data_IF_436408479641
#
_entry.id   IF_436408479641
#
_cell.length_a   1.000
_cell.length_b   1.000
_cell.length_c   1.000
_cell.angle_alpha   90.00
_cell.angle_beta   90.00
_cell.angle_gamma   90.00
#
_symmetry.space_group_name_H-M   'P 1'
#
loop_
_entity.id
_entity.type
_entity.pdbx_description
1 polymer ?
#
# COMPACT_ATOMS: atom_id res chain seq x y z
N UNK A 1 -10.86 56.16 2.98
CA UNK A 1 -10.16 54.91 3.28
C UNK A 1 -11.26 53.92 3.29
N UNK A 2 -12.25 54.06 4.11
CA UNK A 2 -13.20 52.74 4.05
C UNK A 2 -13.57 52.36 2.94
N UNK A 3 -13.88 53.03 1.52
CA UNK A 3 -14.18 52.12 0.30
C UNK A 3 -13.12 51.01 -0.02
N UNK A 4 -11.63 51.17 0.32
CA UNK A 4 -10.40 50.42 -0.05
C UNK A 4 -11.06 49.51 1.39
N UNK A 5 -11.17 49.53 2.34
CA UNK A 5 -11.17 48.46 3.61
C UNK A 5 -12.42 47.28 2.94
N UNK A 6 -13.38 48.33 2.52
CA UNK A 6 -14.67 46.98 1.76
C UNK A 6 -13.97 46.27 0.93
N UNK A 7 -13.78 46.67 -0.04
CA UNK A 7 -12.72 46.16 -1.21
C UNK A 7 -12.14 45.12 -0.97
N UNK A 8 -10.84 45.50 0.13
CA UNK A 8 -9.99 44.58 0.53
C UNK A 8 -10.96 43.05 1.69
N UNK A 9 -12.00 43.73 1.79
CA UNK A 9 -12.50 42.59 3.14
C UNK A 9 -13.58 41.75 1.93
N UNK A 10 -14.04 42.21 1.23
CA UNK A 10 -14.43 41.42 -0.29
C UNK A 10 -13.37 40.32 -0.81
N UNK A 11 -12.79 40.87 -1.25
CA UNK A 11 -11.46 40.41 -1.92
C UNK A 11 -10.92 38.77 -1.11
N UNK A 12 -10.82 38.74 0.35
CA UNK A 12 -10.12 37.98 1.30
C UNK A 12 -11.77 36.89 1.42
N UNK A 13 -12.74 37.31 1.47
CA UNK A 13 -14.00 36.43 1.50
C UNK A 13 -14.13 35.82 0.40
N UNK A 14 -13.47 35.94 -0.97
CA UNK A 14 -13.99 35.54 -2.14
C UNK A 14 -12.94 34.35 -1.98
N UNK A 15 -11.79 34.57 -2.03
CA UNK A 15 -10.19 34.07 -1.84
C UNK A 15 -11.12 32.63 -0.70
N UNK A 16 -11.51 33.04 -0.10
CA UNK A 16 -11.87 31.88 1.31
C UNK A 16 -12.40 30.72 1.14
N UNK A 17 -13.55 30.97 -0.22
CA UNK A 17 -14.89 30.49 -0.97
C UNK A 17 -13.87 29.59 -1.79
N UNK A 18 -12.84 29.54 -2.20
CA UNK A 18 -12.03 28.83 -3.51
C UNK A 18 -11.77 27.82 -2.93
N UNK A 19 -11.32 27.77 -1.50
CA UNK A 19 -10.67 26.38 -0.96
C UNK A 19 -11.56 25.52 -0.51
N UNK A 20 -12.21 25.29 -0.96
CA UNK A 20 -13.96 23.88 -1.01
C UNK A 20 -12.80 22.41 -0.80
N UNK A 21 -13.18 22.20 0.11
CA UNK A 21 -12.79 20.45 0.47
C UNK A 21 -12.76 19.90 -1.03
N UNK A 22 -12.42 19.92 -2.08
CA UNK A 22 -12.49 18.62 -2.96
C UNK A 22 -12.94 17.63 -2.75
N UNK A 23 -14.25 17.04 -3.13
CA UNK A 23 -14.90 15.89 -2.92
C UNK A 23 -13.99 14.98 -4.39
N UNK A 24 -12.68 14.20 -3.44
CA UNK A 24 -12.54 13.02 -4.02
C UNK A 24 -13.01 11.74 -4.04
N UNK A 25 -13.56 11.75 -4.98
CA UNK A 25 -14.32 10.52 -5.21
C UNK A 25 -13.65 9.64 -4.99
N UNK A 26 -13.58 8.73 -3.78
CA UNK A 26 -12.64 7.29 -3.93
C UNK A 26 -13.48 6.80 -4.85
N UNK A 27 -13.08 6.05 -5.66
CA UNK A 27 -13.47 4.78 -6.08
C UNK A 27 -13.26 3.57 -5.71
N UNK A 28 -14.09 2.91 -4.72
CA UNK A 28 -14.03 1.80 -3.93
C UNK A 28 -13.78 0.65 -5.21
N UNK A 29 -13.05 0.23 -5.48
CA UNK A 29 -12.73 -1.16 -6.13
C UNK A 29 -13.27 -2.49 -5.22
N UNK A 30 -14.55 -2.91 -5.22
CA UNK A 30 -14.39 -4.35 -4.38
C UNK A 30 -13.76 -5.47 -4.55
N UNK A 31 -13.35 -6.04 -3.51
CA UNK A 31 -12.73 -6.94 -3.40
C UNK A 31 -13.30 -7.78 -3.97
N UNK A 32 -12.46 -8.44 -5.22
CA UNK A 32 -12.09 -9.89 -5.56
C UNK A 32 -12.25 -10.87 -4.80
N UNK A 33 -13.29 -11.34 -4.59
CA UNK A 33 -13.54 -12.37 -3.70
C UNK A 33 -12.80 -13.76 -4.52
N UNK A 34 -11.22 -13.85 -3.88
CA UNK A 34 -10.91 -15.16 -3.91
C UNK A 34 -11.51 -16.67 -3.35
N UNK A 35 -12.07 -17.19 -3.94
CA UNK A 35 -12.75 -18.58 -3.32
C UNK A 35 -12.05 -18.75 -2.23
N UNK A 36 -13.08 -18.66 -0.85
CA UNK A 36 -12.13 -19.10 0.23
C UNK A 36 -12.05 -20.74 -0.21
N UNK A 37 -10.80 -21.21 0.12
CA UNK A 37 -10.19 -22.77 -0.22
C UNK A 37 -10.37 -23.12 -1.15
N UNK A 38 -9.68 -21.66 -2.57
CA UNK A 38 -8.67 -22.42 -3.17
C UNK A 38 -7.49 -22.91 -2.63
N UNK A 39 -7.43 -24.14 -2.71
CA UNK A 39 -6.22 -25.23 -3.02
C UNK A 39 -6.04 -25.08 -3.97
N UNK A 40 -4.97 -24.34 -4.38
CA UNK A 40 -3.80 -24.39 -5.44
C UNK A 40 -3.36 -25.68 -5.44
N UNK A 41 -3.44 -26.91 -6.17
CA UNK A 41 -2.85 -27.72 -6.46
C UNK A 41 -1.19 -27.91 -6.01
N UNK A 42 -0.68 -28.76 -5.57
CA UNK A 42 0.49 -28.67 -4.97
C UNK A 42 1.45 -28.39 -6.65
N UNK A 43 1.88 -26.96 -6.77
CA UNK A 43 3.02 -27.08 -7.57
C UNK A 43 3.88 -27.96 -7.34
N UNK A 44 4.49 -28.53 -8.79
CA UNK A 44 5.57 -29.41 -8.25
C UNK A 44 7.10 -28.71 -9.11
N UNK A 45 6.88 -27.31 -9.51
CA UNK A 45 7.76 -27.13 -10.00
C UNK A 45 8.30 -25.70 -8.67
N UNK A 46 9.82 -25.87 -8.59
CA UNK A 46 10.39 -25.08 -8.32
C UNK A 46 9.85 -23.56 -7.82
N UNK A 47 9.87 -23.36 -6.39
CA UNK A 47 9.48 -21.88 -6.15
C UNK A 47 10.79 -20.88 -7.03
N UNK A 48 10.07 -19.82 -7.56
CA UNK A 48 10.79 -18.94 -8.31
C UNK A 48 11.24 -18.26 -7.45
N UNK A 49 13.16 -18.27 -7.74
CA UNK A 49 13.70 -17.45 -7.17
C UNK A 49 13.92 -15.76 -7.40
N UNK A 50 14.41 -15.58 -6.47
CA UNK A 50 14.40 -13.91 -5.68
C UNK A 50 16.04 -13.45 -5.48
N UNK A 51 16.05 -12.20 -5.10
CA UNK A 51 16.78 -11.32 -4.30
C UNK A 51 16.34 -10.07 -3.63
N UNK A 52 16.41 -9.74 -2.87
CA UNK A 52 15.65 -8.30 -2.18
C UNK A 52 17.02 -7.97 -1.27
N UNK A 53 16.95 -6.32 -1.48
CA UNK A 53 17.21 -5.64 -0.06
C UNK A 53 16.21 -5.66 0.99
N UNK A 54 17.01 -6.18 2.30
CA UNK A 54 16.97 -6.56 3.48
C UNK A 54 16.53 -5.14 4.13
N UNK A 55 15.51 -4.90 5.27
CA UNK A 55 15.71 -3.08 5.96
C UNK A 55 17.14 -2.69 6.82
N UNK A 56 17.89 -3.81 7.24
CA UNK A 56 19.10 -3.61 7.65
C UNK A 56 20.32 -3.27 6.38
N UNK A 57 19.84 -3.18 5.50
CA UNK A 57 20.98 -2.91 4.06
C UNK A 57 21.85 -4.08 3.27
N UNK A 58 21.35 -5.56 4.25
CA UNK A 58 21.93 -6.67 3.56
C UNK A 58 20.87 -7.43 2.32
N UNK A 59 21.67 -8.24 1.88
CA UNK A 59 20.53 -9.00 0.45
C UNK A 59 20.10 -10.00 0.77
N UNK A 60 18.83 -10.72 0.49
CA UNK A 60 18.42 -12.02 0.86
C UNK A 60 18.16 -12.41 -0.52
N UNK A 61 18.54 -13.76 -0.71
CA UNK A 61 18.59 -14.93 -2.24
C UNK A 61 17.96 -16.14 -1.80
N UNK A 62 16.82 -16.24 -1.82
CA UNK A 62 15.70 -17.61 -1.60
C UNK A 62 17.16 -18.86 -2.08
N UNK A 63 18.23 -18.83 -3.58
CA UNK A 63 18.81 -19.74 -3.98
C UNK A 63 19.35 -20.55 -2.93
N UNK A 64 20.52 -19.19 -2.29
CA UNK A 64 21.85 -18.97 -1.36
C UNK A 64 21.14 -19.61 -0.27
N UNK A 65 19.66 -19.26 -0.06
CA UNK A 65 19.47 -20.15 1.58
C UNK A 65 19.32 -21.16 1.66
N UNK A 66 18.40 -21.65 0.80
CA UNK A 66 18.30 -23.42 0.48
C UNK A 66 19.37 -24.03 -0.11
N UNK A 67 20.53 -23.20 -0.54
CA UNK A 67 21.73 -24.10 -0.86
C UNK A 67 22.85 -24.02 0.40
N UNK A 68 22.60 -23.08 1.34
CA UNK A 68 23.62 -23.16 2.86
C UNK A 68 22.93 -24.19 3.79
N UNK A 69 21.58 -24.24 3.77
CA UNK A 69 21.30 -25.33 4.74
C UNK A 69 19.84 -25.74 4.52
N UNK A 70 19.12 -25.74 3.75
CA UNK A 70 17.82 -26.11 3.11
C UNK A 70 17.11 -26.19 3.50
N UNK A 71 16.70 -24.86 4.82
CA UNK A 71 15.45 -24.88 5.48
C UNK A 71 14.34 -24.01 5.20
N UNK A 72 13.10 -24.98 5.17
CA UNK A 72 12.03 -24.51 4.96
C UNK A 72 11.68 -22.66 5.17
N UNK A 73 11.05 -22.06 3.84
CA UNK A 73 11.19 -20.62 3.79
C UNK A 73 9.05 -20.80 4.27
N UNK A 74 9.23 -20.04 4.92
CA UNK A 74 7.90 -18.97 5.05
C UNK A 74 7.69 -17.68 4.64
N UNK A 75 6.92 -17.55 3.43
CA UNK A 75 6.68 -16.06 2.34
C UNK A 75 5.38 -15.61 3.47
N UNK A 76 5.50 -14.77 4.05
CA UNK A 76 5.11 -13.53 4.82
C UNK A 76 4.85 -12.31 3.73
N UNK A 77 3.52 -12.42 3.21
CA UNK A 77 3.34 -11.30 2.29
C UNK A 77 2.45 -10.09 3.12
N UNK A 78 2.98 -9.16 3.62
CA UNK A 78 2.70 -7.90 4.37
C UNK A 78 3.23 -6.59 3.78
N UNK A 79 1.99 -5.54 3.89
CA UNK A 79 2.17 -3.91 3.82
C UNK A 79 0.97 -3.70 4.99
N UNK A 80 2.10 -2.11 5.09
CA UNK A 80 1.29 -1.13 5.84
C UNK A 80 -0.12 -0.39 6.04
N UNK A 81 -0.42 -0.67 4.24
CA UNK A 81 -1.10 -0.34 3.65
C UNK A 81 -2.58 -1.75 3.16
N UNK A 82 -1.75 -2.70 3.80
CA UNK A 82 -2.78 -3.79 3.78
C UNK A 82 -3.99 -3.95 4.49
N UNK A 83 -4.90 -3.84 4.15
CA UNK A 83 -6.21 -3.86 5.32
C UNK A 83 -6.74 -4.92 5.63
N UNK A 84 -7.05 -6.00 5.24
CA UNK A 84 -7.15 -7.77 5.79
C UNK A 84 -5.79 -7.38 6.62
N UNK A 85 -4.37 -6.91 6.31
CA UNK A 85 -3.44 -7.95 6.99
C UNK A 85 -3.30 -7.06 7.81
N UNK A 86 -4.21 -6.00 8.59
CA UNK A 86 -4.26 -5.39 9.44
C UNK A 86 -4.13 -5.59 10.85
N UNK A 87 -5.23 -6.88 10.23
CA UNK A 87 -6.29 -7.40 11.99
C UNK A 87 -5.23 -8.36 11.89
N UNK A 88 -4.59 -9.31 11.55
CA UNK A 88 -3.45 -10.80 11.85
C UNK A 88 -2.29 -9.80 12.74
N UNK A 89 -2.07 -8.85 13.10
CA UNK A 89 -0.96 -8.27 14.00
C UNK A 89 -1.60 -7.99 14.95
#
# INVERSE_FOLDING_TARGET
>A
MRRRLIIALAAVAVAAAACGPGSASVTTVAPSAVPEGSTAAPRTEPAPGFTVSTFDGGTFSLAEHLAADGRPVFLNLWASWCLPCREDM
#
